data_IF_509957961914
#
_entry.id   IF_509957961914
#
_cell.length_a   1.000
_cell.length_b   1.000
_cell.length_c   1.000
_cell.angle_alpha   90.00
_cell.angle_beta   90.00
_cell.angle_gamma   90.00
#
_symmetry.space_group_name_H-M   'P 1'
#
loop_
_entity.id
_entity.type
_entity.pdbx_description
1 polymer ?
#
# COMPACT_ATOMS: atom_id res chain seq x y z
N UNK A 1 -13.39 -28.37 40.29
CA UNK A 1 -12.33 -28.36 39.87
C UNK A 1 -11.87 -29.07 38.51
N UNK A 2 -10.91 -27.92 37.58
CA UNK A 2 -10.73 -28.74 36.58
C UNK A 2 -11.65 -28.94 35.33
N UNK A 3 -11.77 -27.50 34.55
CA UNK A 3 -12.01 -28.02 32.95
C UNK A 3 -10.48 -27.40 32.22
N UNK A 4 -9.88 -28.32 31.71
CA UNK A 4 -8.87 -28.19 30.69
C UNK A 4 -9.27 -27.02 29.63
N UNK A 5 -8.84 -26.26 29.53
CA UNK A 5 -8.71 -25.33 28.26
C UNK A 5 -8.44 -26.16 27.22
N UNK A 6 -9.06 -25.87 26.36
CA UNK A 6 -8.93 -26.08 25.03
C UNK A 6 -8.47 -24.94 24.06
N UNK A 7 -7.04 -24.59 23.07
CA UNK A 7 -6.98 -23.90 22.65
C UNK A 7 -7.90 -23.85 21.43
N UNK A 8 -8.11 -23.02 20.92
CA UNK A 8 -9.08 -22.78 19.41
C UNK A 8 -7.14 -23.16 18.56
N UNK A 9 -7.42 -23.74 17.24
CA UNK A 9 -6.45 -23.90 16.55
C UNK A 9 -5.91 -22.82 15.70
N UNK A 10 -4.78 -22.87 14.94
CA UNK A 10 -4.21 -22.13 14.51
C UNK A 10 -4.56 -21.66 13.12
N UNK A 11 -4.19 -20.02 12.97
CA UNK A 11 -4.22 -19.58 11.89
C UNK A 11 -3.94 -20.21 10.83
N UNK A 12 -5.07 -20.62 9.49
CA UNK A 12 -4.38 -21.82 8.52
C UNK A 12 -3.96 -20.67 7.25
N UNK A 13 -2.45 -20.33 7.33
CA UNK A 13 -1.41 -19.89 6.60
C UNK A 13 -1.03 -20.90 5.60
N UNK A 14 -1.66 -20.35 4.31
CA UNK A 14 -0.83 -21.16 2.97
C UNK A 14 0.29 -21.66 2.98
N UNK A 15 1.00 -22.50 2.79
CA UNK A 15 2.33 -22.85 3.35
C UNK A 15 3.72 -22.21 2.24
N UNK A 16 2.96 -22.26 1.20
CA UNK A 16 3.90 -21.02 0.19
C UNK A 16 3.02 -19.61 -0.28
N UNK A 17 4.05 -18.55 -0.54
CA UNK A 17 4.02 -17.36 -0.43
C UNK A 17 3.43 -16.76 -1.64
N UNK A 18 3.19 -17.21 -2.73
CA UNK A 18 2.59 -17.04 -4.15
C UNK A 18 0.90 -18.27 -4.24
N UNK A 19 0.42 -18.28 -2.73
CA UNK A 19 -1.06 -18.81 -2.62
C UNK A 19 -1.67 -18.27 -1.82
N UNK A 20 -2.74 -18.04 -2.07
CA UNK A 20 -4.33 -17.80 -1.22
C UNK A 20 -4.98 -18.72 -0.71
N UNK A 21 -5.55 -18.14 0.26
CA UNK A 21 -6.43 -19.35 0.83
C UNK A 21 -7.93 -19.27 0.08
N UNK A 22 -8.82 -20.14 -0.57
CA UNK A 22 -10.10 -20.49 -0.53
C UNK A 22 -11.47 -19.97 0.34
N UNK A 23 -12.36 -19.70 0.44
CA UNK A 23 -13.24 -18.63 0.72
C UNK A 23 -13.97 -19.42 1.86
N UNK A 24 -14.44 -20.79 1.28
CA UNK A 24 -15.57 -21.46 2.17
C UNK A 24 -14.52 -23.16 2.65
N UNK A 25 -13.47 -23.18 2.00
CA UNK A 25 -12.85 -24.50 2.94
C UNK A 25 -11.18 -24.02 2.27
N UNK A 26 -10.13 -25.01 3.59
CA UNK A 26 -8.81 -24.61 4.21
C UNK A 26 -8.18 -24.92 2.97
N UNK A 27 -8.51 -24.97 1.54
CA UNK A 27 -7.41 -25.15 0.58
C UNK A 27 -6.70 -23.70 -0.19
N UNK A 28 -5.69 -23.98 -0.73
CA UNK A 28 -4.89 -22.78 -1.39
C UNK A 28 -5.16 -22.86 -2.42
N UNK A 29 -5.11 -21.69 -2.75
CA UNK A 29 -4.65 -21.85 -4.59
C UNK A 29 -3.67 -20.90 -5.22
N UNK A 30 -3.02 -20.87 -5.63
CA UNK A 30 -1.96 -20.17 -6.54
C UNK A 30 -2.78 -18.94 -7.24
N UNK A 31 -1.91 -17.32 -6.78
CA UNK A 31 -2.31 -16.29 -7.31
C UNK A 31 -2.59 -16.53 -8.66
N UNK A 32 -1.92 -16.94 -9.07
CA UNK A 32 -1.88 -17.42 -11.18
C UNK A 32 -3.58 -17.86 -11.42
N UNK A 33 -3.77 -18.37 -10.36
CA UNK A 33 -5.05 -19.37 -11.13
C UNK A 33 -6.53 -18.96 -10.26
N UNK A 34 -6.10 -17.21 -10.29
CA UNK A 34 -7.47 -16.56 -9.63
C UNK A 34 -7.57 -15.71 -10.89
N UNK A 35 -8.88 -16.30 -11.31
CA UNK A 35 -10.27 -15.65 -12.53
C UNK A 35 -9.66 -16.18 -13.91
N UNK A 36 -8.93 -17.46 -13.72
CA UNK A 36 -7.89 -18.04 -15.32
C UNK A 36 -9.60 -18.78 -15.79
N UNK A 37 -10.73 -18.73 -14.97
CA UNK A 37 -11.73 -19.75 -15.48
C UNK A 37 -11.88 -20.80 -15.32
N UNK A 38 -11.02 -21.74 -14.57
CA UNK A 38 -10.83 -23.07 -13.87
C UNK A 38 -11.57 -23.08 -12.22
N UNK A 39 -12.22 -23.58 -11.27
CA UNK A 39 -12.72 -23.86 -10.31
C UNK A 39 -11.56 -24.59 -9.38
N UNK A 40 -10.35 -23.89 -9.14
CA UNK A 40 -9.09 -24.57 -8.38
C UNK A 40 -8.97 -25.02 -6.74
N UNK A 41 -10.13 -24.02 -6.36
CA UNK A 41 -10.68 -23.65 -5.04
C UNK A 41 -11.43 -24.95 -4.98
N UNK A 42 -12.35 -25.17 -5.71
CA UNK A 42 -13.52 -26.13 -5.60
C UNK A 42 -14.73 -25.96 -5.10
N UNK A 43 -14.65 -24.49 -4.03
CA UNK A 43 -16.10 -23.76 -3.77
C UNK A 43 -16.10 -22.49 -5.24
N UNK A 44 -15.24 -22.29 -5.87
CA UNK A 44 -15.45 -21.35 -6.73
C UNK A 44 -15.13 -20.12 -6.48
N UNK A 45 -14.61 -20.06 -5.50
CA UNK A 45 -14.13 -18.71 -4.67
C UNK A 45 -13.19 -17.91 -5.32
N UNK A 46 -12.30 -18.71 -6.29
CA UNK A 46 -10.93 -17.66 -7.17
C UNK A 46 -11.94 -17.44 -8.10
N UNK A 47 -13.05 -17.82 -8.33
CA UNK A 47 -13.72 -17.76 -9.76
C UNK A 47 -14.94 -16.75 -9.73
N UNK A 48 -14.66 -15.83 -8.21
CA UNK A 48 -16.14 -14.91 -7.92
C UNK A 48 -16.35 -14.19 -8.63
N UNK A 49 -17.35 -13.59 -8.84
CA UNK A 49 -17.30 -12.41 -9.90
C UNK A 49 -17.01 -10.85 -9.36
N UNK A 50 -17.02 -10.88 -8.44
CA UNK A 50 -16.53 -9.74 -7.66
C UNK A 50 -14.75 -9.60 -7.46
N UNK A 51 -14.73 -11.09 -6.93
CA UNK A 51 -13.06 -11.17 -6.81
C UNK A 51 -12.24 -10.85 -8.15
N UNK A 52 -13.51 -11.33 -9.29
CA UNK A 52 -12.50 -11.52 -10.57
C UNK A 52 -12.94 -9.67 -11.33
N UNK A 53 -13.72 -9.32 -10.97
CA UNK A 53 -14.00 -7.79 -11.45
C UNK A 53 -12.78 -6.99 -10.88
N UNK A 54 -12.42 -7.28 -9.79
CA UNK A 54 -10.83 -6.74 -8.77
C UNK A 54 -9.72 -7.43 -9.70
N UNK A 55 -9.35 -8.49 -10.16
CA UNK A 55 -8.24 -8.65 -10.51
C UNK A 55 -8.11 -8.49 -11.89
N UNK A 56 -9.87 -8.27 -12.93
CA UNK A 56 -9.37 -8.18 -13.92
C UNK A 56 -9.21 -6.71 -14.20
N UNK A 57 -8.20 -5.86 -15.10
CA UNK A 57 -7.96 -4.97 -15.08
C UNK A 57 -7.62 -4.96 -16.25
N UNK A 58 -8.02 -4.88 -17.89
CA UNK A 58 -8.16 -5.29 -19.02
C UNK A 58 -6.43 -4.16 -19.80
N UNK A 59 -5.16 -4.48 -19.19
CA UNK A 59 -4.22 -4.53 -19.82
C UNK A 59 -3.40 -5.34 -20.30
N UNK A 60 -4.43 -6.34 -20.62
CA UNK A 60 -3.79 -7.91 -20.21
C UNK A 60 -4.35 -8.95 -21.16
N UNK A 61 -3.88 -8.46 -22.64
CA UNK A 61 -3.92 -9.36 -24.22
C UNK A 61 -2.63 -10.37 -23.82
N UNK A 62 -2.27 -11.43 -23.93
CA UNK A 62 -1.36 -12.30 -22.92
C UNK A 62 -0.88 -12.41 -21.60
N UNK A 63 -1.24 -11.87 -20.88
CA UNK A 63 -0.76 -11.15 -20.03
C UNK A 63 -1.59 -11.00 -18.53
N UNK A 64 -0.25 -10.39 -17.78
CA UNK A 64 -0.36 -9.90 -16.58
C UNK A 64 -1.76 -9.71 -15.60
N UNK A 65 -1.33 -10.06 -14.29
CA UNK A 65 -1.99 -10.13 -12.76
C UNK A 65 -2.40 -8.47 -12.24
N UNK A 66 -3.29 -7.98 -11.47
CA UNK A 66 -3.93 -7.22 -10.42
C UNK A 66 -4.63 -6.22 -11.63
N UNK A 67 -5.69 -5.49 -10.85
CA UNK A 67 -6.94 -4.75 -10.73
C UNK A 67 -7.89 -4.21 -10.08
N UNK A 68 -7.12 -3.69 -8.76
CA UNK A 68 -8.00 -3.47 -7.67
C UNK A 68 -9.45 -2.55 -7.71
N UNK A 69 -10.34 -3.17 -7.09
CA UNK A 69 -11.14 -2.44 -5.99
C UNK A 69 -11.66 -1.45 -6.24
N UNK A 70 -12.39 -1.35 -7.02
CA UNK A 70 -13.88 -0.56 -7.40
C UNK A 70 -15.17 -1.53 -6.96
N UNK A 71 -15.93 -1.79 -6.03
CA UNK A 71 -17.32 -1.74 -5.43
C UNK A 71 -18.35 -1.01 -6.37
N UNK A 72 -18.97 -1.65 -7.52
CA UNK A 72 -20.08 -2.11 -6.66
C UNK A 72 -21.50 -1.00 -7.08
N UNK A 73 -22.09 -0.68 -7.97
CA UNK A 73 -23.58 -0.26 -7.79
C UNK A 73 -24.16 -1.39 -9.10
N UNK A 74 -24.83 -2.14 -8.54
CA UNK A 74 -25.83 -3.32 -8.95
C UNK A 74 -27.00 -2.31 -8.97
N UNK A 75 -27.90 -2.33 -10.11
CA UNK A 75 -28.30 -3.40 -11.22
C UNK A 75 -29.00 -2.62 -12.26
N UNK A 76 -28.76 -3.63 -13.59
CA UNK A 76 -29.67 -3.17 -14.43
C UNK A 76 -30.76 -3.84 -14.41
N UNK A 77 -31.81 -3.80 -15.76
CA UNK A 77 -31.91 -4.30 -16.73
C UNK A 77 -32.36 -3.97 -17.81
N UNK A 78 -31.63 -3.58 -19.76
CA UNK A 78 -32.30 -4.12 -20.58
C UNK A 78 -33.65 -3.39 -21.48
N UNK A 79 -33.18 -2.97 -22.10
CA UNK A 79 -33.45 -3.08 -23.74
C UNK A 79 -33.23 -2.35 -24.79
N UNK A 80 -32.79 -2.94 -26.15
CA UNK A 80 -32.50 -2.19 -27.42
C UNK A 80 -33.48 -1.28 -27.79
N UNK A 81 -33.02 -0.23 -28.31
CA UNK A 81 -33.63 0.27 -29.78
C UNK A 81 -33.45 2.05 -30.27
N UNK A 82 -32.68 2.63 -31.31
CA UNK A 82 -33.10 3.66 -31.69
C UNK A 82 -33.73 3.14 -32.75
N UNK A 83 -34.88 4.40 -33.31
CA UNK A 83 -34.34 5.52 -34.47
C UNK A 83 -35.55 6.74 -34.05
N UNK A 84 -34.17 7.50 -34.48
CA UNK A 84 -35.03 9.28 -34.21
C UNK A 84 -36.60 9.26 -34.35
N UNK A 85 -36.92 10.40 -33.41
CA UNK A 85 -37.70 11.63 -33.80
C UNK A 85 -38.76 12.12 -32.62
N UNK A 86 -38.74 13.60 -32.89
CA UNK A 86 -39.47 14.44 -31.85
C UNK A 86 -40.43 14.13 -31.34
N UNK A 87 -41.22 14.93 -30.51
CA UNK A 87 -41.81 16.22 -30.10
C UNK A 87 -42.94 15.29 -29.71
N UNK A 88 -43.28 16.23 -28.06
CA UNK A 88 -44.97 16.49 -27.70
C UNK A 88 -45.53 15.96 -27.37
N UNK A 89 -46.06 15.99 -25.91
CA UNK A 89 -47.12 16.08 -25.27
C UNK A 89 -47.20 16.16 -23.70
N UNK A 90 -47.30 17.06 -23.27
CA UNK A 90 -47.88 17.28 -21.85
C UNK A 90 -49.50 16.82 -21.51
N UNK A 91 -50.08 16.81 -20.54
CA UNK A 91 -50.18 16.83 -19.06
C UNK A 91 -50.75 15.41 -17.69
N UNK A 92 -50.68 15.54 -16.98
CA UNK A 92 -51.55 15.58 -16.00
C UNK A 92 -51.37 13.98 -14.83
N UNK A 93 -51.15 14.80 -14.04
CA UNK A 93 -51.08 14.12 -12.69
C UNK A 93 -51.68 12.76 -11.75
N UNK A 94 -50.81 11.99 -11.01
CA UNK A 94 -51.52 11.88 -10.04
C UNK A 94 -50.07 11.23 -9.04
N UNK A 95 -50.38 11.61 -7.62
CA UNK A 95 -49.63 11.23 -6.44
C UNK A 95 -48.86 9.83 -6.42
N UNK A 96 -47.67 9.60 -6.17
CA UNK A 96 -47.20 9.29 -4.93
C UNK A 96 -45.64 9.46 -4.92
N UNK A 97 -45.68 10.75 -3.74
CA UNK A 97 -44.64 11.17 -2.87
C UNK A 97 -43.76 9.44 -2.10
N UNK A 98 -42.83 9.36 -2.79
CA UNK A 98 -41.76 8.52 -1.25
C UNK A 98 -41.09 9.21 -1.70
N UNK A 99 -40.35 10.07 -0.33
CA UNK A 99 -39.23 10.24 -0.16
C UNK A 99 -37.61 9.54 -0.17
N UNK A 100 -36.93 10.14 -1.15
CA UNK A 100 -35.48 9.42 -0.82
C UNK A 100 -35.39 9.45 0.49
N UNK A 101 -34.59 8.13 0.81
CA UNK A 101 -33.93 8.43 2.25
C UNK A 101 -32.35 9.25 2.38
N UNK A 102 -32.77 9.96 3.40
CA UNK A 102 -31.71 11.35 3.58
C UNK A 102 -31.03 10.54 4.91
N UNK A 103 -30.03 10.01 3.94
CA UNK A 103 -28.94 9.53 4.71
C UNK A 103 -27.82 10.86 6.11
N UNK A 104 -28.56 10.85 7.17
CA UNK A 104 -28.21 11.76 7.73
C UNK A 104 -27.10 11.75 8.60
N UNK A 105 -25.57 12.46 7.72
CA UNK A 105 -24.39 11.46 8.77
C UNK A 105 -24.29 12.83 9.73
N UNK A 106 -23.97 12.19 10.86
CA UNK A 106 -24.16 13.35 11.52
C UNK A 106 -22.81 13.51 11.99
N UNK A 107 -22.01 15.16 12.05
CA UNK A 107 -20.76 15.63 11.98
C UNK A 107 -20.47 14.63 13.21
N UNK A 108 -20.97 14.70 14.33
CA UNK A 108 -20.26 13.58 15.73
C UNK A 108 -20.10 12.49 15.23
N UNK A 109 -21.03 11.87 14.65
CA UNK A 109 -20.44 10.31 14.34
C UNK A 109 -19.05 10.54 13.73
N UNK A 110 -18.52 11.38 12.84
CA UNK A 110 -17.43 11.26 11.90
C UNK A 110 -16.10 11.62 12.75
N UNK A 111 -17.13 12.73 13.84
CA UNK A 111 -15.97 12.74 14.52
C UNK A 111 -15.45 11.77 15.57
N UNK A 112 -16.56 10.99 16.39
CA UNK A 112 -16.24 9.98 17.09
C UNK A 112 -15.44 8.87 16.29
N UNK A 113 -15.80 8.60 15.23
CA UNK A 113 -14.87 7.35 14.68
C UNK A 113 -13.22 8.22 14.10
N UNK A 114 -13.46 9.57 13.69
CA UNK A 114 -11.91 10.07 13.68
C UNK A 114 -11.25 10.12 14.96
N UNK A 115 -11.69 10.50 16.45
CA UNK A 115 -11.41 10.39 17.63
C UNK A 115 -11.00 8.67 18.13
N UNK A 116 -11.85 8.20 17.58
CA UNK A 116 -11.20 6.53 17.75
C UNK A 116 -10.37 5.80 17.52
N UNK A 117 -9.94 6.14 16.35
CA UNK A 117 -8.97 5.95 15.00
C UNK A 117 -7.96 6.98 15.62
N UNK A 118 -7.95 8.46 15.96
CA UNK A 118 -6.87 9.12 16.50
C UNK A 118 -6.26 8.35 18.08
N UNK A 119 -7.02 8.43 18.79
CA UNK A 119 -6.89 7.94 20.29
C UNK A 119 -6.22 6.54 20.06
N UNK A 120 -6.45 5.77 19.14
CA UNK A 120 -6.00 4.40 19.07
C UNK A 120 -4.72 4.38 18.32
N UNK A 121 -4.34 5.50 17.58
CA UNK A 121 -3.03 5.91 17.09
C UNK A 121 -1.87 6.90 17.69
N UNK A 122 -2.30 7.64 18.29
CA UNK A 122 -1.79 8.83 19.09
C UNK A 122 -1.38 8.33 20.91
N UNK A 123 -1.82 7.03 21.48
CA UNK A 123 -1.27 7.17 22.75
C UNK A 123 -1.46 5.35 22.86
N UNK A 124 0.23 5.23 22.84
CA UNK A 124 0.58 3.84 23.34
C UNK A 124 1.73 3.77 24.82
N UNK A 125 1.47 2.92 25.57
CA UNK A 125 1.78 3.16 26.71
C UNK A 125 3.31 3.35 26.55
N UNK A 126 4.13 2.65 25.57
CA UNK A 126 5.73 2.55 25.31
C UNK A 126 5.93 3.75 24.65
N UNK A 127 5.04 4.39 24.00
CA UNK A 127 5.65 5.58 23.01
C UNK A 127 5.24 7.12 23.33
N UNK A 128 5.65 8.10 23.02
CA UNK A 128 5.50 9.90 23.44
C UNK A 128 3.86 9.98 22.87
N UNK A 129 3.18 10.43 23.41
CA UNK A 129 1.96 11.26 22.83
C UNK A 129 2.28 11.59 21.33
N UNK A 130 1.16 10.84 20.26
CA UNK A 130 1.75 11.06 19.27
C UNK A 130 2.60 10.09 17.82
N UNK A 131 3.10 8.91 18.75
CA UNK A 131 3.30 8.12 18.28
C UNK A 131 2.93 6.65 19.00
N UNK A 132 2.78 5.82 18.27
CA UNK A 132 2.71 4.23 17.96
C UNK A 132 3.78 3.46 17.68
N UNK A 133 3.92 2.21 18.77
CA UNK A 133 4.92 1.42 18.75
C UNK A 133 4.39 0.21 17.71
N UNK A 134 5.43 0.70 16.39
CA UNK A 134 6.32 -0.48 15.25
C UNK A 134 7.10 -1.24 15.42
N UNK A 135 7.32 -2.45 15.49
CA UNK A 135 8.55 -3.40 16.31
C UNK A 135 8.97 -2.65 17.77
N UNK A 136 10.28 -1.90 16.99
CA UNK A 136 10.96 -1.75 17.91
C UNK A 136 11.00 -0.48 18.35
N UNK A 137 10.43 0.62 16.92
CA UNK A 137 10.18 1.67 16.34
C UNK A 137 9.17 2.43 17.35
N UNK A 138 8.95 3.86 17.76
CA UNK A 138 7.92 4.47 17.73
C UNK A 138 7.95 5.21 16.30
N UNK A 139 7.03 5.02 16.23
CA UNK A 139 6.44 6.33 14.70
C UNK A 139 5.32 6.54 14.81
N UNK A 140 5.37 8.15 14.03
CA UNK A 140 3.80 8.92 14.00
C UNK A 140 3.24 8.60 12.74
N UNK A 141 2.51 8.14 12.47
CA UNK A 141 1.22 8.58 11.36
C UNK A 141 0.64 9.29 11.10
N UNK A 142 0.72 10.21 10.16
CA UNK A 142 -0.41 11.71 10.05
C UNK A 142 -1.17 11.91 9.25
N UNK A 143 -2.31 10.79 9.19
CA UNK A 143 -3.01 10.60 8.15
C UNK A 143 -3.91 12.43 7.93
N UNK A 144 -3.58 13.38 8.77
CA UNK A 144 -4.90 14.84 8.50
C UNK A 144 -4.38 16.16 7.32
N UNK A 145 -3.17 15.96 7.04
CA UNK A 145 -2.47 16.69 6.60
C UNK A 145 -1.42 16.15 5.66
N UNK A 146 -2.02 16.83 3.73
CA UNK A 146 -0.56 16.33 2.81
C UNK A 146 0.22 17.87 2.83
N UNK A 147 1.35 17.78 3.09
CA UNK A 147 2.32 18.65 3.10
C UNK A 147 3.07 18.77 1.82
N UNK A 148 4.62 19.53 1.35
CA UNK A 148 5.49 18.81 0.83
C UNK A 148 6.70 18.45 1.80
N UNK A 149 7.46 17.34 1.15
CA UNK A 149 8.54 17.39 1.71
C UNK A 149 9.07 17.56 2.69
N UNK A 150 10.02 19.18 2.23
CA UNK A 150 10.67 19.85 3.30
C UNK A 150 9.36 20.21 4.46
N UNK A 151 8.42 20.26 4.40
CA UNK A 151 7.18 20.71 5.18
C UNK A 151 6.91 19.03 6.46
N UNK A 152 7.18 18.42 5.42
CA UNK A 152 6.97 17.28 6.35
C UNK A 152 8.59 16.93 7.18
N UNK A 153 9.29 17.14 7.17
CA UNK A 153 10.34 16.76 7.76
C UNK A 153 10.20 18.43 9.27
N UNK A 154 10.38 19.11 7.97
CA UNK A 154 9.80 20.47 9.58
C UNK A 154 9.30 19.96 10.56
N UNK A 155 8.11 19.38 10.14
CA UNK A 155 6.89 19.00 11.03
C UNK A 155 7.39 17.76 12.02
N UNK A 156 7.92 16.78 11.40
CA UNK A 156 8.81 15.61 12.42
C UNK A 156 9.60 16.06 13.13
N UNK A 157 10.67 17.65 12.93
CA UNK A 157 11.26 18.01 13.36
C UNK A 157 11.13 18.71 15.18
N UNK A 158 10.02 19.43 14.57
CA UNK A 158 8.81 20.18 15.79
C UNK A 158 8.26 18.99 16.68
N UNK A 159 7.97 17.82 16.15
CA UNK A 159 7.41 16.57 16.98
C UNK A 159 8.57 16.38 18.11
N UNK A 160 9.84 16.45 17.68
CA UNK A 160 11.32 16.18 18.13
C UNK A 160 11.09 14.49 17.64
N UNK A 161 11.32 14.53 16.44
CA UNK A 161 11.10 13.74 15.46
C UNK A 161 11.99 13.60 14.01
N UNK A 162 12.14 12.43 13.67
CA UNK A 162 12.63 13.39 11.73
C UNK A 162 11.65 12.35 10.85
N UNK A 163 12.04 12.39 9.90
CA UNK A 163 11.25 11.67 8.48
C UNK A 163 11.99 10.13 9.13
N UNK A 164 10.83 8.76 8.60
CA UNK A 164 11.32 7.64 9.04
C UNK A 164 12.39 7.52 7.72
N UNK A 165 13.70 6.39 8.66
CA UNK A 165 14.43 6.10 7.76
C UNK A 165 14.66 4.34 7.39
N UNK A 166 14.73 3.58 6.58
CA UNK A 166 15.03 2.75 6.59
C UNK A 166 16.19 1.83 6.81
N UNK A 167 16.31 0.81 7.92
CA UNK A 167 17.38 0.26 8.68
C UNK A 167 18.35 -0.51 7.72
N UNK A 168 19.64 -0.54 7.54
CA UNK A 168 20.41 -1.38 7.13
C UNK A 168 19.99 -2.92 6.72
N UNK A 169 19.72 -3.39 8.11
CA UNK A 169 18.79 -4.42 8.01
C UNK A 169 18.04 -4.62 7.58
N UNK A 170 16.65 -3.64 7.05
CA UNK A 170 15.89 -4.25 6.22
C UNK A 170 14.57 -4.17 7.19
N UNK A 171 14.63 -5.36 8.69
CA UNK A 171 13.84 -5.26 9.40
C UNK A 171 12.84 -4.35 9.40
N UNK A 172 13.35 -3.07 9.92
CA UNK A 172 12.21 -1.64 9.86
C UNK A 172 11.22 -1.57 8.31
N UNK A 173 11.71 -1.82 7.67
CA UNK A 173 11.20 -1.65 6.46
C UNK A 173 9.81 -2.55 6.15
N UNK A 174 10.18 -4.28 6.89
CA UNK A 174 9.44 -5.38 7.00
C UNK A 174 8.25 -5.04 7.59
N UNK A 175 8.23 -4.69 9.16
CA UNK A 175 7.31 -4.22 10.22
C UNK A 175 6.43 -3.13 10.01
N UNK A 176 7.28 -2.20 8.95
CA UNK A 176 5.94 -0.14 9.15
C UNK A 176 5.18 -1.40 7.83
N UNK A 177 5.84 -1.72 7.08
CA UNK A 177 4.79 -1.94 5.91
C UNK A 177 3.99 -3.16 5.85
N UNK A 178 4.08 -4.15 7.00
CA UNK A 178 3.05 -5.34 7.62
C UNK A 178 2.03 -4.35 8.70
N UNK A 179 2.44 -2.88 9.56
CA UNK A 179 1.35 -2.27 10.03
C UNK A 179 0.65 -1.23 9.08
N UNK A 180 1.25 -0.64 8.18
CA UNK A 180 0.19 -0.10 7.16
C UNK A 180 -0.74 -0.57 6.95
N UNK A 181 -0.45 -1.91 6.28
CA UNK A 181 -1.18 -2.95 5.66
C UNK A 181 -2.72 -3.62 6.54
N UNK A 182 -2.00 -3.77 7.97
CA UNK A 182 -2.68 -4.66 9.08
C UNK A 182 -3.49 -3.17 9.59
N UNK A 183 -3.19 -2.11 9.42
CA UNK A 183 -4.12 -1.12 9.65
C UNK A 183 -5.33 -0.34 8.60
N UNK A 184 -4.84 -0.77 6.93
CA UNK A 184 -6.08 -0.41 6.33
C UNK A 184 -5.46 1.26 6.01
N UNK A 185 -4.32 1.49 5.89
CA UNK A 185 -3.89 2.95 5.81
C UNK A 185 -3.69 2.82 3.73
N UNK A 186 -5.03 3.89 3.68
CA UNK A 186 -4.86 4.34 1.78
C UNK A 186 -3.90 5.36 1.38
N UNK A 187 -3.55 5.78 2.58
CA UNK A 187 -2.75 7.35 2.39
C UNK A 187 -1.09 7.06 1.98
N UNK A 188 -1.06 8.33 0.83
CA UNK A 188 0.68 8.25 1.25
C UNK A 188 1.81 8.67 1.91
N UNK A 189 2.84 8.33 2.19
CA UNK A 189 3.57 8.78 3.27
C UNK A 189 5.16 9.66 2.46
N UNK A 190 5.03 10.85 3.24
CA UNK A 190 6.60 11.20 3.06
C UNK A 190 7.67 10.53 3.64
N UNK A 191 8.54 9.63 3.40
CA UNK A 191 9.74 9.63 4.33
C UNK A 191 11.22 9.78 3.89
N UNK A 192 12.51 10.15 4.75
CA UNK A 192 13.47 10.71 4.92
C UNK A 192 14.28 10.69 3.71
N UNK A 193 14.30 9.84 2.42
CA UNK A 193 14.73 9.60 1.76
C UNK A 193 15.03 11.13 0.86
N UNK A 194 16.24 11.56 -0.15
CA UNK A 194 15.96 12.53 -1.01
C UNK A 194 17.00 12.05 -1.97
N UNK A 195 17.76 12.64 -3.46
CA UNK A 195 18.32 12.79 -3.99
C UNK A 195 18.79 13.94 -3.50
N UNK A 196 20.36 13.81 -3.43
CA UNK A 196 20.93 15.01 -3.20
C UNK A 196 22.30 15.77 -4.10
N UNK A 197 22.84 14.85 -4.60
CA UNK A 197 23.30 15.45 -6.20
C UNK A 197 24.18 14.39 -6.84
N UNK A 198 24.53 13.99 -8.11
CA UNK A 198 25.69 12.86 -8.64
C UNK A 198 26.76 12.25 -7.82
N UNK A 199 27.38 13.18 -6.66
CA UNK A 199 28.42 12.73 -6.01
C UNK A 199 28.21 11.83 -4.64
N UNK A 200 27.18 12.01 -4.07
CA UNK A 200 26.38 11.82 -2.85
C UNK A 200 25.26 11.04 -3.08
N UNK A 201 24.33 11.03 -4.67
CA UNK A 201 23.34 10.30 -5.03
C UNK A 201 21.90 10.43 -3.93
N UNK A 202 21.41 9.24 -3.53
CA UNK A 202 20.08 9.33 -2.61
C UNK A 202 20.58 8.95 -1.27
N UNK A 203 20.29 9.62 -0.07
CA UNK A 203 20.59 9.65 1.12
C UNK A 203 19.35 9.96 1.89
N UNK A 204 19.61 8.97 3.15
CA UNK A 204 18.59 9.57 3.79
C UNK A 204 18.68 10.91 5.05
N UNK A 205 17.88 11.52 5.23
CA UNK A 205 17.73 12.82 6.48
C UNK A 205 19.09 12.35 7.57
N UNK A 206 19.45 11.27 7.97
CA UNK A 206 20.51 11.05 9.02
C UNK A 206 21.94 10.84 8.38
N UNK A 207 22.37 11.34 7.04
CA UNK A 207 23.06 11.28 5.90
C UNK A 207 23.53 9.68 5.49
N UNK A 208 22.83 8.80 5.89
CA UNK A 208 23.56 7.34 5.58
C UNK A 208 22.75 7.67 3.78
N UNK A 209 23.61 6.56 3.14
CA UNK A 209 23.42 6.40 1.94
C UNK A 209 21.91 5.46 1.33
N UNK A 210 21.24 5.58 0.84
CA UNK A 210 20.36 4.54 0.59
C UNK A 210 20.82 3.57 -0.81
N UNK A 211 20.14 2.12 0.15
CA UNK A 211 19.90 1.09 -0.62
C UNK A 211 18.65 1.38 -1.82
N UNK A 212 19.25 1.62 -2.89
CA UNK A 212 18.46 1.22 -4.06
C UNK A 212 18.25 0.14 -4.86
N UNK A 213 17.07 -0.44 -5.00
CA UNK A 213 16.59 -0.98 -5.52
C UNK A 213 15.78 -2.35 -4.86
N UNK A 214 15.74 -3.60 -4.98
CA UNK A 214 14.93 -4.42 -4.10
C UNK A 214 15.71 -4.91 -2.89
N UNK A 215 15.20 -4.88 -2.15
CA UNK A 215 13.69 -5.03 -1.75
C UNK A 215 12.16 -3.95 -1.26
N UNK A 216 13.00 -2.65 -1.66
CA UNK A 216 12.33 -1.70 -1.11
C UNK A 216 12.08 -0.86 -1.55
N UNK A 217 12.45 -0.72 -3.02
CA UNK A 217 11.80 0.41 -4.12
C UNK A 217 10.91 -0.97 -5.18
N UNK A 218 9.42 0.01 -5.41
CA UNK A 218 8.52 -0.37 -5.97
C UNK A 218 9.06 -0.91 -7.78
N UNK A 219 8.30 -1.86 -8.49
CA UNK A 219 8.56 -2.28 -9.58
C UNK A 219 7.29 -1.27 -10.55
N UNK A 220 8.39 -0.85 -11.75
CA UNK A 220 7.25 0.32 -12.55
C UNK A 220 8.13 -0.55 -13.73
N UNK A 221 6.91 -0.15 -14.28
CA UNK A 221 7.10 -0.81 -16.24
C UNK A 221 7.94 0.16 -16.76
N UNK A 222 9.09 -0.07 -17.78
CA UNK A 222 9.69 0.48 -18.29
C UNK A 222 10.01 0.11 -19.67
N UNK A 223 9.67 1.01 -20.61
CA UNK A 223 9.33 0.59 -22.24
C UNK A 223 11.30 0.12 -23.19
N UNK A 224 11.51 0.60 -22.15
CA UNK A 224 13.35 0.09 -22.46
C UNK A 224 13.48 -1.38 -21.68
N UNK A 225 13.64 -1.78 -22.65
CA UNK A 225 14.62 -3.24 -22.08
C UNK A 225 15.54 -3.45 -21.49
N UNK A 226 15.43 -4.01 -19.73
CA UNK A 226 16.40 -4.04 -18.83
C UNK A 226 16.80 -5.53 -18.51
N UNK A 227 17.72 -5.84 -18.57
CA UNK A 227 19.06 -6.82 -18.10
C UNK A 227 19.35 -6.27 -16.52
N UNK A 228 18.81 -7.84 -15.98
CA UNK A 228 19.53 -7.54 -14.47
C UNK A 228 20.54 -8.65 -14.53
N UNK A 229 21.73 -7.42 -13.47
CA UNK A 229 22.90 -8.16 -13.39
C UNK A 229 23.36 -8.48 -11.78
N UNK A 230 23.89 -9.29 -11.90
CA UNK A 230 24.52 -9.69 -10.48
C UNK A 230 25.49 -9.85 -9.99
N UNK A 231 26.23 -9.54 -9.06
CA UNK A 231 27.63 -9.98 -8.33
C UNK A 231 27.42 -11.28 -7.65
N UNK A 232 28.46 -12.69 -8.48
CA UNK A 232 28.23 -13.43 -7.63
C UNK A 232 29.79 -13.68 -6.54
N UNK A 233 29.17 -14.10 -5.44
CA UNK A 233 30.08 -13.61 -4.15
C UNK A 233 31.03 -15.04 -4.72
N UNK A 234 30.55 -16.26 -5.35
CA UNK A 234 31.30 -17.70 -5.53
C UNK A 234 32.81 -17.06 -6.69
N UNK A 235 32.09 -16.31 -7.58
CA UNK A 235 32.59 -16.26 -9.38
C UNK A 235 33.69 -14.72 -8.65
N UNK A 236 33.04 -13.91 -7.53
CA UNK A 236 34.02 -12.56 -8.09
C UNK A 236 33.93 -11.71 -9.37
N UNK A 237 32.61 -12.05 -10.23
CA UNK A 237 32.21 -11.31 -11.71
C UNK A 237 30.84 -10.74 -11.48
N UNK A 238 30.32 -10.40 -12.48
CA UNK A 238 29.23 -9.84 -12.43
C UNK A 238 28.52 -10.63 -13.75
N UNK A 239 27.83 -11.30 -13.54
CA UNK A 239 27.07 -11.98 -14.20
C UNK A 239 25.82 -11.84 -14.53
N UNK A 240 24.82 -11.48 -15.90
CA UNK A 240 23.59 -11.49 -16.53
C UNK A 240 22.81 -12.64 -15.74
N UNK A 241 21.57 -12.45 -15.62
CA UNK A 241 20.61 -13.15 -14.18
C UNK A 241 19.83 -13.66 -15.53
N UNK A 242 19.55 -14.73 -15.48
CA UNK A 242 18.45 -15.37 -16.32
C UNK A 242 19.16 -15.45 -17.71
N UNK A 243 20.68 -15.55 -17.89
CA UNK A 243 20.97 -15.90 -19.20
C UNK A 243 21.01 -14.40 -20.52
N UNK A 244 20.60 -13.12 -19.39
CA UNK A 244 20.36 -11.95 -20.04
C UNK A 244 19.05 -11.93 -20.34
N UNK A 245 17.85 -12.65 -19.92
CA UNK A 245 16.48 -12.00 -20.18
C UNK A 245 15.92 -10.58 -19.78
N UNK A 246 15.44 -10.18 -20.82
CA UNK A 246 15.19 -8.79 -20.74
C UNK A 246 13.56 -8.56 -20.23
N UNK A 247 13.85 -7.60 -19.49
CA UNK A 247 12.39 -7.35 -18.34
C UNK A 247 12.28 -5.90 -18.75
N UNK A 248 11.08 -5.64 -19.06
CA UNK A 248 10.25 -4.45 -19.06
C UNK A 248 9.95 -3.69 -18.06
N UNK A 249 10.66 -4.02 -16.74
CA UNK A 249 10.05 -3.40 -15.22
C UNK A 249 11.90 -3.08 -14.62
N UNK A 250 11.66 -1.61 -13.97
CA UNK A 250 12.80 -1.22 -13.51
C UNK A 250 12.33 -1.28 -11.90
N UNK A 251 13.38 -2.00 -10.91
CA UNK A 251 13.09 -1.25 -9.36
C UNK A 251 14.29 -0.30 -8.94
N UNK A 252 14.33 0.87 -9.01
CA UNK A 252 15.37 2.61 -9.17
C UNK A 252 14.52 3.32 -9.45
N UNK A 253 14.43 4.90 -8.21
CA UNK A 253 14.23 5.80 -8.90
C UNK A 253 14.37 6.12 -10.04
N UNK A 254 13.57 7.02 -11.36
CA UNK A 254 13.73 7.78 -12.27
C UNK A 254 14.53 8.70 -12.23
N UNK A 255 15.39 8.51 -13.66
CA UNK A 255 16.24 9.63 -14.07
C UNK A 255 15.37 10.18 -14.86
N UNK A 256 16.16 11.97 -14.86
CA UNK A 256 16.72 12.32 -13.55
C UNK A 256 16.07 12.83 -12.38
N UNK A 257 16.86 12.13 -10.99
CA UNK A 257 16.42 12.07 -9.92
C UNK A 257 16.09 13.56 -9.06
N UNK A 258 16.91 14.94 -9.93
CA UNK A 258 16.73 15.83 -9.33
C UNK A 258 15.27 16.38 -9.20
N UNK A 259 15.52 17.11 -7.85
CA UNK A 259 14.17 17.27 -7.04
C UNK A 259 13.09 16.44 -7.05
N UNK A 260 13.78 14.45 -6.44
CA UNK A 260 12.83 13.77 -6.27
C UNK A 260 13.43 13.63 -4.73
N UNK A 261 11.77 12.83 -4.09
CA UNK A 261 11.93 12.41 -2.93
C UNK A 261 11.54 11.70 -2.50
N UNK A 262 11.54 10.43 -1.25
CA UNK A 262 11.21 9.24 -0.98
C UNK A 262 9.97 9.18 -0.82
N UNK A 263 9.01 8.47 -0.84
CA UNK A 263 7.51 8.21 -0.58
C UNK A 263 7.32 6.69 -0.41
N UNK A 264 6.73 6.41 0.35
CA UNK A 264 6.06 4.97 0.20
C UNK A 264 3.99 5.51 0.04
N UNK A 265 3.99 4.87 -0.99
CA UNK A 265 2.94 5.29 -1.87
C UNK A 265 1.91 3.73 -1.81
N UNK A 266 0.42 3.78 -1.52
CA UNK A 266 -0.64 3.55 -1.44
C UNK A 266 -0.40 2.48 -2.14
N UNK A 267 -0.41 3.32 -3.72
CA UNK A 267 -0.78 2.37 -5.47
C UNK A 267 0.68 1.46 -5.19
N UNK A 268 1.52 1.83 -4.73
CA UNK A 268 3.05 0.90 -4.80
C UNK A 268 2.80 -0.58 -3.63
N UNK A 269 1.59 -0.12 -2.80
CA UNK A 269 1.28 -1.22 -1.95
C UNK A 269 2.75 -0.63 -0.84
N UNK A 270 2.76 0.60 -0.62
CA UNK A 270 3.84 0.90 0.35
C UNK A 270 5.48 0.46 0.43
N UNK A 271 5.73 0.45 -1.13
CA UNK A 271 7.17 0.54 -1.46
C UNK A 271 7.63 1.48 -1.96
N UNK A 272 9.09 1.86 -1.94
CA UNK A 272 9.74 3.33 -1.83
C UNK A 272 9.38 3.06 -3.53
N UNK A 273 8.93 4.70 -3.90
CA UNK A 273 8.51 5.73 -5.14
C UNK A 273 9.54 6.89 -4.91
N UNK A 274 10.30 7.17 -5.99
CA UNK A 274 10.13 8.53 -6.24
C UNK A 274 9.48 9.01 -6.78
N UNK A 275 9.19 10.59 -5.62
CA UNK A 275 7.89 11.47 -6.21
C UNK A 275 8.77 12.45 -6.23
N UNK A 276 8.08 13.66 -6.76
CA UNK A 276 8.36 15.02 -6.92
C UNK A 276 8.46 15.95 -5.83
N UNK A 277 9.83 16.20 -4.69
CA UNK A 277 9.76 16.35 -3.33
C UNK A 277 8.12 17.77 -3.75
N UNK A 278 7.59 18.32 -3.94
CA UNK A 278 6.89 19.29 -3.98
C UNK A 278 5.20 18.78 -4.16
N UNK A 279 4.87 17.64 -4.53
CA UNK A 279 3.66 16.76 -4.32
C UNK A 279 3.39 16.88 -2.95
N UNK A 280 1.95 16.73 -2.38
CA UNK A 280 1.50 16.84 -1.03
C UNK A 280 1.19 15.20 -0.71
N UNK A 281 2.12 15.24 0.55
CA UNK A 281 1.79 13.57 0.87
C UNK A 281 2.09 13.34 2.45
N UNK A 282 1.22 12.65 3.11
CA UNK A 282 1.56 13.19 5.00
C UNK A 282 2.85 12.47 5.50
N UNK A 283 3.22 13.50 6.35
CA UNK A 283 4.70 13.01 7.05
C UNK A 283 4.22 11.49 7.71
N UNK A 284 5.44 10.55 7.69
CA UNK A 284 5.72 9.49 8.62
C UNK A 284 6.91 9.81 9.17
N UNK A 285 6.79 10.18 10.80
CA UNK A 285 8.13 10.42 11.27
C UNK A 285 8.32 9.36 12.74
N UNK A 286 9.80 9.32 12.39
CA UNK A 286 10.44 8.45 13.64
C UNK A 286 10.88 8.75 14.55
N UNK A 287 11.06 8.43 15.78
CA UNK A 287 11.56 8.98 17.22
C UNK A 287 13.46 8.26 16.88
N UNK A 288 14.01 9.07 17.25
CA UNK A 288 15.54 8.47 17.01
C UNK A 288 15.43 7.29 17.82
N UNK A 289 16.33 6.25 18.12
CA UNK A 289 16.33 4.93 18.76
C UNK A 289 17.06 5.61 20.08
N UNK A 290 17.14 5.92 20.89
CA UNK A 290 17.89 5.88 22.04
C UNK A 290 18.54 4.96 21.89
N UNK A 291 19.91 5.40 22.17
CA UNK A 291 21.20 4.65 22.58
C UNK A 291 20.73 3.85 24.15
N UNK A 292 21.88 2.95 24.34
CA UNK A 292 21.76 2.66 25.94
C UNK A 292 21.64 3.25 27.09
N UNK A 293 19.83 3.45 27.77
CA UNK A 293 20.38 4.67 28.90
C UNK A 293 21.47 3.89 29.68
N UNK A 294 21.92 4.92 29.81
CA UNK A 294 23.17 4.97 31.04
C UNK A 294 22.29 4.25 31.96
N UNK A 295 22.78 3.48 32.38
CA UNK A 295 22.11 2.90 34.20
C UNK A 295 22.68 4.20 35.40
N UNK A 296 22.03 5.13 35.55
CA UNK A 296 22.39 5.90 36.75
C UNK A 296 23.10 5.12 37.65
#
# INVERSE_FOLDING_TARGET
>A
MHLHTTLPPAFSTCPEADQIHCFTNSRCTRIRYICDGDNDCGDNSDEESELCRHWRNNDCERNNAMAELGVSTVEEPVESASPRARSKREWMFAEAMQTEPTVQVQEEDVVKEIDARLDATLRHADCPQLFTRVGEQCVSIFYIGNVNWLEARAFCKAVGSDLFTLSRDGKNFATILQHLRLSQVTTDFWVGGRYVNETVGWSWVNDEPMVLGSPYWAVRHSESCQTRSFTSPVLNQTLQANDGECYNYVQAPRQPSTANCAALTFSHYFYVSDESCLTKKSPLCVLPSQGPKEAL
#
